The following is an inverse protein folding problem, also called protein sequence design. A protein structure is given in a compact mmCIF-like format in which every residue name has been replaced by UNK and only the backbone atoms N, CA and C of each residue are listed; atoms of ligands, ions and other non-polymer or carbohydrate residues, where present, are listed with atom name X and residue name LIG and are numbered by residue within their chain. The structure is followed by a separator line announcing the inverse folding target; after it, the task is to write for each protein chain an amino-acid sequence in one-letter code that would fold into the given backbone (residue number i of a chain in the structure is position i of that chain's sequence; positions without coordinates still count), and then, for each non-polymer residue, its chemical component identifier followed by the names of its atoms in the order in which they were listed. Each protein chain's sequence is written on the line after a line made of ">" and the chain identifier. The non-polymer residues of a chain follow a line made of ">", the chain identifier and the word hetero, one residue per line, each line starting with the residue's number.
data_IF_091929809480
#
_entry.id   IF_091929809480
#
_cell.length_a   1.000
_cell.length_b   1.000
_cell.length_c   1.000
_cell.angle_alpha   90.00
_cell.angle_beta   90.00
_cell.angle_gamma   90.00
#
_symmetry.space_group_name_H-M   'P 1'
#
loop_
_entity.id
_entity.type
_entity.pdbx_description
1 polymer ?
#
# COMPACT_ATOMS: atom_id res chain seq x y z
N UNK A 1 6.62 11.30 5.16
CA UNK A 1 6.79 10.04 5.45
C UNK A 1 7.80 9.93 3.86
N UNK A 2 9.29 9.66 3.77
CA UNK A 2 9.99 9.31 2.66
C UNK A 2 9.54 8.52 1.76
N UNK A 3 10.08 8.31 0.85
CA UNK A 3 10.16 7.54 -0.20
C UNK A 3 10.62 6.32 0.39
N UNK A 4 11.86 5.96 0.78
CA UNK A 4 12.20 4.74 1.05
C UNK A 4 11.66 3.76 2.08
N UNK A 5 10.43 4.59 3.16
CA UNK A 5 9.64 3.62 3.74
C UNK A 5 8.74 3.06 3.31
N UNK A 6 8.01 4.02 2.35
CA UNK A 6 7.23 3.48 1.11
C UNK A 6 7.50 2.64 0.66
N UNK A 7 8.54 2.30 -0.04
CA UNK A 7 9.00 1.02 -0.82
C UNK A 7 9.29 0.41 -0.06
N UNK A 8 9.67 0.41 1.46
CA UNK A 8 10.12 -1.23 2.66
C UNK A 8 8.67 -1.90 2.31
N UNK A 9 7.43 -0.88 2.52
CA UNK A 9 6.21 -1.54 2.46
C UNK A 9 6.39 -2.78 1.63
N UNK A 10 6.44 -3.05 0.48
CA UNK A 10 6.80 -3.89 -0.71
C UNK A 10 7.42 -4.78 -0.23
N UNK A 11 7.83 -4.79 1.05
CA UNK A 11 9.30 -6.34 1.59
C UNK A 11 8.28 -6.87 2.94
N UNK A 12 7.22 -6.19 3.01
CA UNK A 12 6.59 -7.44 4.12
C UNK A 12 6.10 -8.50 3.51
N UNK A 13 6.49 -9.47 4.10
CA UNK A 13 5.49 -11.07 3.62
C UNK A 13 4.16 -11.08 4.02
N UNK A 14 3.56 -10.31 5.11
CA UNK A 14 2.51 -10.34 5.50
C UNK A 14 1.65 -8.97 4.67
N UNK A 15 2.23 -8.23 3.88
CA UNK A 15 1.50 -7.40 3.27
C UNK A 15 0.52 -7.45 2.28
N UNK A 16 -0.86 -6.31 2.29
CA UNK A 16 -2.12 -6.78 1.63
C UNK A 16 -2.68 -5.89 0.71
N UNK A 17 -2.66 -6.38 -0.39
CA UNK A 17 -2.86 -5.20 -1.43
C UNK A 17 -4.04 -5.78 -2.31
N UNK A 18 -5.09 -4.43 -2.79
CA UNK A 18 -5.92 -4.42 -3.46
C UNK A 18 -6.24 -3.86 -4.98
N UNK A 19 -6.37 -3.87 -5.39
CA UNK A 19 -6.91 -2.89 -6.69
C UNK A 19 -7.77 -2.26 -6.74
N UNK A 20 -7.75 -0.63 -6.84
CA UNK A 20 -8.82 0.39 -6.73
C UNK A 20 -9.11 0.73 -8.01
N UNK A 21 -10.09 0.37 -7.93
CA UNK A 21 -11.23 0.72 -8.94
C UNK A 21 -11.84 1.29 -9.06
N UNK A 22 -12.26 2.55 -7.87
CA UNK A 22 -13.29 3.06 -7.75
C UNK A 22 -12.99 4.59 -8.81
N UNK A 23 -12.45 4.53 -9.08
CA UNK A 23 -12.07 5.69 -10.34
C UNK A 23 -11.14 5.44 -11.50
N UNK A 24 -11.78 5.67 -12.75
CA UNK A 24 -11.40 5.52 -13.83
C UNK A 24 -9.76 6.54 -14.65
N UNK A 25 -8.72 6.22 -14.23
CA UNK A 25 -7.99 6.93 -14.79
C UNK A 25 -7.16 6.21 -15.95
N UNK A 26 -7.60 5.72 -16.61
CA UNK A 26 -6.74 5.09 -17.91
C UNK A 26 -5.46 4.53 -17.14
N UNK A 27 -5.78 3.97 -16.27
CA UNK A 27 -4.58 2.98 -15.74
C UNK A 27 -4.94 2.39 -14.10
N UNK A 28 -4.36 1.16 -13.97
CA UNK A 28 -5.21 -0.31 -13.06
C UNK A 28 -4.08 1.22 -11.25
N UNK A 29 -4.79 1.63 -10.60
CA UNK A 29 -4.12 1.51 -9.31
C UNK A 29 -4.54 0.83 -8.24
N UNK A 30 -3.52 0.76 -7.52
CA UNK A 30 -3.57 -0.27 -6.62
C UNK A 30 -3.20 0.36 -4.86
N UNK A 31 -3.46 -0.21 -3.71
CA UNK A 31 -3.10 0.01 -2.92
C UNK A 31 -2.61 -1.29 -2.20
N UNK A 32 -1.61 -1.15 -1.07
CA UNK A 32 -0.76 -1.76 -0.05
C UNK A 32 -0.65 -1.50 1.00
N UNK A 33 -1.20 -2.37 1.94
CA UNK A 33 -0.92 -2.00 3.01
C UNK A 33 0.39 -2.90 4.06
N UNK A 34 0.88 -2.46 4.33
CA UNK A 34 2.39 -3.02 5.45
C UNK A 34 3.09 -2.81 6.57
N UNK A 35 3.60 -3.22 6.95
CA UNK A 35 4.39 -3.19 8.33
C UNK A 35 5.73 -2.43 8.18
N UNK A 36 6.28 -1.38 8.68
CA UNK A 36 7.48 -0.98 8.03
C UNK A 36 7.77 -0.23 9.95
N UNK A 37 9.08 -0.92 10.54
CA UNK A 37 9.59 -0.23 11.85
C UNK A 37 8.40 -0.20 12.72
N UNK A 38 7.33 -1.25 12.61
CA UNK A 38 6.38 -1.25 13.94
C UNK A 38 5.03 -0.48 13.61
N UNK A 39 4.95 -0.19 12.25
CA UNK A 39 3.81 0.57 12.18
C UNK A 39 3.09 0.61 10.64
N UNK A 40 2.07 0.64 10.58
CA UNK A 40 1.09 0.23 9.41
C UNK A 40 1.44 1.35 8.76
N UNK A 41 1.91 1.16 7.11
CA UNK A 41 2.14 2.15 6.60
C UNK A 41 1.04 1.69 5.22
N UNK A 42 0.04 2.97 4.60
CA UNK A 42 -0.46 2.73 3.37
C UNK A 42 0.10 3.75 2.21
N UNK A 43 0.29 2.80 0.99
CA UNK A 43 0.85 3.52 -0.01
C UNK A 43 -0.09 3.02 -1.37
N UNK A 44 -0.78 4.08 -2.21
CA UNK A 44 -1.39 3.73 -3.01
C UNK A 44 0.12 4.15 -4.46
N UNK A 45 -0.51 3.22 -5.32
CA UNK A 45 0.98 3.06 -6.25
C UNK A 45 -0.09 2.33 -8.15
N UNK A 46 0.67 2.49 -9.07
CA UNK A 46 0.18 2.38 -10.37
C UNK A 46 1.70 1.47 -10.56
N UNK A 47 1.13 0.48 -11.55
CA UNK A 47 2.05 -0.06 -12.14
C UNK A 47 2.60 0.30 -13.63
N UNK A 48 3.02 0.59 -14.45
CA UNK A 48 3.29 1.02 -15.86
C UNK A 48 4.70 0.12 -16.29
N UNK A 49 4.60 -0.40 -17.15
CA UNK A 49 5.81 -1.15 -18.12
C UNK A 49 6.71 -2.00 -17.05
N UNK A 50 5.73 -2.61 -16.05
CA UNK A 50 6.43 -3.30 -14.81
C UNK A 50 7.25 -2.24 -13.77
N UNK A 51 6.80 -1.11 -13.55
CA UNK A 51 7.51 -0.30 -12.78
C UNK A 51 6.35 0.01 -11.90
N UNK A 52 6.85 0.44 -10.66
CA UNK A 52 5.81 0.68 -9.73
C UNK A 52 6.22 2.18 -9.56
N UNK A 53 5.10 2.82 -9.17
CA UNK A 53 5.48 4.19 -9.25
C UNK A 53 4.19 4.81 -8.24
N UNK A 54 4.67 5.32 -7.04
CA UNK A 54 4.21 5.98 -5.67
C UNK A 54 3.29 6.95 -6.14
N UNK A 55 2.05 6.40 -5.78
CA UNK A 55 1.38 7.72 -5.75
C UNK A 55 1.21 8.90 -4.55
N UNK A 56 0.73 8.15 -3.42
CA UNK A 56 1.07 8.67 -2.32
C UNK A 56 1.38 7.46 -1.23
N UNK A 57 1.65 8.36 0.32
CA UNK A 57 2.19 6.91 1.11
C UNK A 57 1.86 7.49 2.51
N UNK A 58 1.36 7.29 3.47
CA UNK A 58 0.96 7.77 4.56
C UNK A 58 0.78 6.48 5.87
N UNK A 59 0.66 7.17 7.10
CA UNK A 59 0.25 5.96 8.00
C UNK A 59 -1.16 5.69 8.05
N UNK A 60 -1.25 4.33 8.78
CA UNK A 60 -2.55 3.81 8.09
C UNK A 60 -3.63 3.94 8.97
N UNK A 61 -4.87 4.41 8.15
CA UNK A 61 -6.27 4.78 9.05
C UNK A 61 -5.96 3.93 10.08
N UNK A 62 -7.38 3.67 11.59
CA UNK A 62 -7.76 2.70 11.88
C UNK A 62 -8.64 1.35 11.34
N UNK A 63 -9.12 1.66 10.63
CA UNK A 63 -10.07 0.60 9.41
C UNK A 63 -8.85 -0.51 8.70
N UNK A 64 -7.76 0.76 8.31
CA UNK A 64 -6.73 0.26 6.94
C UNK A 64 -6.16 -1.12 8.24
N UNK A 65 -5.78 -0.15 9.57
CA UNK A 65 -4.82 -1.40 10.83
C UNK A 65 -5.57 -2.30 11.15
N UNK A 66 -7.34 -2.23 10.94
CA UNK A 66 -7.72 -3.65 11.32
C UNK A 66 -7.61 -4.53 9.86
N UNK A 67 -7.95 -4.06 8.90
CA UNK A 67 -8.19 -4.91 7.80
C UNK A 67 -6.54 -5.34 7.66
N UNK A 68 -5.28 -5.02 7.73
CA UNK A 68 -4.42 -5.46 7.84
C UNK A 68 -3.81 -6.83 8.80
N UNK A 69 -4.51 -6.50 9.98
CA UNK A 69 -4.53 -7.47 11.04
C UNK A 69 -5.56 -8.95 10.66
N UNK A 70 -6.67 -8.20 10.30
CA UNK A 70 -7.95 -9.54 9.76
C UNK A 70 -7.44 -9.90 8.63
N UNK A 71 -6.92 -9.14 7.50
CA UNK A 71 -6.37 -10.19 6.53
C UNK A 71 -5.17 -11.55 7.00
N UNK A 72 -4.40 -10.88 7.98
CA UNK A 72 -2.88 -12.02 8.80
C UNK A 72 -3.68 -12.52 9.96
N UNK A 73 -5.06 -12.99 9.90
CA UNK A 73 -5.46 -13.34 11.44
C UNK A 73 -5.12 -15.06 10.83
#
# INVERSE_FOLDING_TARGET
>A
MNFEAATQVFKDPFATERLDDREDYGEDRYSILGMVDGRIIYVAYTLRNGTIRIISARGAEPQERRRYHEDNA
#
